data_IF_074176784891
#
_entry.id   IF_074176784891
#
_cell.length_a   1.000
_cell.length_b   1.000
_cell.length_c   1.000
_cell.angle_alpha   90.00
_cell.angle_beta   90.00
_cell.angle_gamma   90.00
#
_symmetry.space_group_name_H-M   'P 1'
#
loop_
_entity.id
_entity.type
_entity.pdbx_description
1 polymer ?
#
# COMPACT_ATOMS: atom_id res chain seq x y z
N UNK A 1 39.84 7.18 65.45
CA UNK A 1 38.90 8.29 64.69
C UNK A 1 39.90 7.84 63.11
N UNK A 2 38.57 6.85 62.92
CA UNK A 2 38.22 6.89 61.48
C UNK A 2 36.88 6.25 61.28
N UNK A 3 35.88 6.95 60.72
CA UNK A 3 34.57 6.62 60.71
C UNK A 3 34.50 5.62 59.79
N UNK A 4 33.93 5.22 58.96
CA UNK A 4 33.66 3.86 58.03
C UNK A 4 32.59 4.31 57.03
N UNK A 5 32.49 5.43 56.26
CA UNK A 5 31.77 5.98 55.31
C UNK A 5 32.16 5.23 54.01
N UNK A 6 30.75 4.01 53.85
CA UNK A 6 30.69 3.58 53.23
C UNK A 6 29.46 4.04 51.78
N UNK A 7 30.34 3.76 50.89
CA UNK A 7 28.96 4.43 49.69
C UNK A 7 27.85 3.87 49.41
N UNK A 8 26.66 4.31 50.37
CA UNK A 8 25.61 3.61 49.67
C UNK A 8 25.14 4.28 48.26
N UNK A 9 24.47 3.23 47.31
CA UNK A 9 24.02 3.01 45.92
C UNK A 9 22.81 3.71 46.07
N UNK A 10 22.77 4.60 45.46
CA UNK A 10 21.17 5.27 45.36
C UNK A 10 20.12 3.45 45.05
N UNK A 11 19.26 3.77 45.60
CA UNK A 11 17.73 2.61 45.16
C UNK A 11 17.72 2.99 43.56
N UNK A 12 17.70 1.56 42.77
CA UNK A 12 17.22 1.46 41.27
C UNK A 12 16.11 2.00 41.18
N UNK A 13 15.67 3.18 40.56
CA UNK A 13 13.98 3.57 40.22
C UNK A 13 13.49 2.06 39.33
N UNK A 14 12.51 1.62 39.23
CA UNK A 14 12.01 0.29 38.70
C UNK A 14 11.71 1.19 36.84
N UNK A 15 12.46 0.42 36.36
CA UNK A 15 12.61 0.71 34.81
C UNK A 15 11.22 0.83 33.88
N UNK A 16 10.47 -0.15 34.56
CA UNK A 16 8.93 -0.32 34.11
C UNK A 16 7.72 0.54 35.19
N UNK A 17 7.74 1.78 34.45
CA UNK A 17 6.90 2.32 34.81
C UNK A 17 5.33 1.60 34.44
N UNK A 18 4.97 1.02 35.23
CA UNK A 18 3.40 0.13 35.17
C UNK A 18 2.89 0.98 33.54
N UNK A 19 2.75 0.94 32.72
CA UNK A 19 1.53 1.89 31.98
C UNK A 19 0.29 1.96 32.00
N UNK A 20 0.17 2.55 33.04
CA UNK A 20 -1.21 2.95 33.07
C UNK A 20 -2.46 3.20 32.45
N UNK A 21 -1.60 3.69 31.01
CA UNK A 21 -2.87 3.84 29.86
C UNK A 21 -4.19 3.32 29.61
N UNK A 22 -4.27 1.89 29.98
CA UNK A 22 -5.21 1.20 29.56
C UNK A 22 -6.47 1.21 30.82
N UNK A 23 -5.57 1.69 31.51
CA UNK A 23 -6.68 1.22 33.05
C UNK A 23 -7.74 2.93 33.42
N UNK A 24 -7.32 3.43 32.11
CA UNK A 24 -8.29 5.01 31.78
C UNK A 24 -9.39 4.90 31.17
N UNK A 25 -9.00 3.58 30.15
CA UNK A 25 -9.66 3.05 29.09
C UNK A 25 -10.62 1.84 29.20
N UNK A 26 -12.08 2.03 29.62
CA UNK A 26 -13.01 1.07 30.22
C UNK A 26 -13.78 0.68 29.17
N UNK A 27 -13.90 0.08 28.14
CA UNK A 27 -14.56 -0.72 27.34
C UNK A 27 -16.22 -0.84 27.88
N UNK A 28 -16.45 -1.16 28.77
CA UNK A 28 -17.70 -1.31 29.47
C UNK A 28 -18.03 0.04 29.73
N UNK A 29 -17.63 1.00 30.37
CA UNK A 29 -17.70 2.44 29.98
C UNK A 29 -17.99 3.20 28.41
N UNK A 30 -17.76 3.24 27.81
CA UNK A 30 -17.79 3.52 26.16
C UNK A 30 -18.67 2.18 26.01
N UNK A 31 -19.28 1.49 26.23
CA UNK A 31 -20.70 0.55 25.59
C UNK A 31 -21.60 1.38 25.85
N UNK A 32 -21.27 1.72 27.23
CA UNK A 32 -22.85 2.30 28.08
C UNK A 32 -22.90 3.45 27.84
N UNK A 33 -21.91 4.51 27.10
CA UNK A 33 -22.04 5.93 26.84
C UNK A 33 -22.48 5.82 25.31
N UNK A 34 -22.18 4.57 24.23
CA UNK A 34 -22.71 4.58 23.05
C UNK A 34 -24.02 4.52 22.95
N UNK A 35 -24.50 4.00 24.24
CA UNK A 35 -25.83 3.13 24.01
C UNK A 35 -26.58 4.09 24.66
N UNK A 36 -26.50 4.86 25.15
CA UNK A 36 -26.92 6.15 26.02
C UNK A 36 -26.69 7.24 24.98
N UNK A 37 -25.84 7.53 24.56
CA UNK A 37 -26.02 8.36 22.82
C UNK A 37 -26.76 8.35 21.73
N UNK A 38 -27.00 6.75 21.25
CA UNK A 38 -28.15 6.36 20.34
C UNK A 38 -29.08 6.33 21.07
N UNK A 39 -29.46 5.79 22.01
CA UNK A 39 -30.82 6.16 22.86
C UNK A 39 -31.64 7.86 22.48
N UNK A 40 -30.96 8.68 22.41
CA UNK A 40 -31.41 9.88 22.61
C UNK A 40 -30.89 10.38 21.28
N UNK A 41 -31.06 9.82 20.40
CA UNK A 41 -30.98 9.91 19.09
C UNK A 41 -32.37 10.15 17.80
N UNK A 42 -32.26 10.79 17.57
CA UNK A 42 -33.41 10.91 16.41
C UNK A 42 -33.51 9.96 15.04
N UNK A 43 -34.70 9.33 14.85
CA UNK A 43 -34.53 8.53 13.72
C UNK A 43 -34.15 8.50 12.98
N UNK A 44 -33.85 9.40 12.18
CA UNK A 44 -33.36 10.06 10.61
C UNK A 44 -31.72 9.38 10.84
N UNK A 45 -30.89 9.77 12.21
CA UNK A 45 -29.59 10.13 12.60
C UNK A 45 -28.94 8.50 12.27
N UNK A 46 -29.99 7.62 12.73
CA UNK A 46 -29.77 6.43 12.43
C UNK A 46 -29.50 5.83 10.76
N UNK A 47 -30.62 6.17 10.22
CA UNK A 47 -30.62 6.19 8.59
C UNK A 47 -28.96 6.39 8.23
N UNK A 48 -28.25 7.51 8.79
CA UNK A 48 -27.52 8.25 7.86
C UNK A 48 -26.18 7.34 8.45
N UNK A 49 -26.31 7.12 9.60
CA UNK A 49 -25.18 6.00 10.27
C UNK A 49 -25.23 4.78 9.78
N UNK A 50 -26.07 4.55 9.41
CA UNK A 50 -26.36 2.82 8.49
C UNK A 50 -25.67 3.32 7.24
N UNK A 51 -26.06 4.38 6.38
CA UNK A 51 -25.11 4.82 5.39
C UNK A 51 -24.10 4.92 5.00
N UNK A 52 -23.67 5.47 6.13
CA UNK A 52 -22.24 5.73 6.32
C UNK A 52 -21.31 4.70 6.23
N UNK A 53 -21.56 3.57 7.33
CA UNK A 53 -21.22 2.69 7.69
C UNK A 53 -21.36 1.57 6.43
N UNK A 54 -22.12 1.32 5.90
CA UNK A 54 -22.88 0.54 4.41
C UNK A 54 -21.55 1.04 3.25
N UNK A 55 -21.68 2.48 2.70
CA UNK A 55 -20.74 2.95 2.14
C UNK A 55 -19.12 2.23 2.72
N UNK A 56 -19.09 2.96 3.42
CA UNK A 56 -17.07 2.70 4.15
C UNK A 56 -17.09 1.60 4.05
N UNK A 57 -17.96 0.21 4.40
CA UNK A 57 -17.96 -0.84 4.65
C UNK A 57 -17.86 -1.73 2.93
N UNK A 58 -18.57 -1.46 2.12
CA UNK A 58 -18.40 -1.51 0.97
C UNK A 58 -17.34 -1.40 0.01
N UNK A 59 -16.98 0.17 0.51
CA UNK A 59 -15.39 0.68 -0.34
C UNK A 59 -14.33 -0.85 0.51
N UNK A 60 -14.47 -1.12 1.67
CA UNK A 60 -13.16 -1.80 2.15
C UNK A 60 -13.60 -3.10 1.70
N UNK A 61 -14.87 -3.96 1.56
CA UNK A 61 -15.08 -5.18 1.15
C UNK A 61 -15.11 -5.32 -0.75
N UNK A 62 -14.83 -4.17 -1.20
CA UNK A 62 -14.08 -3.90 -2.53
C UNK A 62 -13.21 -3.90 -3.01
N UNK A 63 -12.35 -3.60 -2.15
CA UNK A 63 -11.01 -3.78 -1.98
C UNK A 63 -10.22 -5.12 -1.57
N UNK A 64 -10.98 -5.56 -0.32
CA UNK A 64 -10.64 -6.89 0.04
C UNK A 64 -10.64 -7.94 -0.88
N UNK A 65 -11.83 -7.54 -1.64
CA UNK A 65 -12.68 -8.94 -3.10
C UNK A 65 -11.76 -8.68 -3.97
N UNK A 66 -10.95 -7.30 -4.42
CA UNK A 66 -10.30 -7.18 -5.56
C UNK A 66 -8.38 -7.76 -5.24
N UNK A 67 -7.94 -7.19 -4.12
CA UNK A 67 -6.43 -7.67 -3.56
C UNK A 67 -6.08 -8.76 -3.34
N UNK A 68 -6.95 -10.00 -4.68
CA UNK A 68 -6.33 -11.34 -4.36
C UNK A 68 -5.49 -11.46 -5.63
N UNK A 69 -4.85 -10.64 -5.88
CA UNK A 69 -3.47 -10.48 -7.18
C UNK A 69 -3.36 -10.94 -6.33
N UNK A 70 -2.40 -12.15 -6.24
CA UNK A 70 -1.05 -12.70 -5.69
C UNK A 70 -0.55 -12.59 -6.36
N UNK A 71 0.33 -11.44 -6.95
CA UNK A 71 1.82 -11.14 -7.87
C UNK A 71 2.59 -12.22 -7.19
N UNK A 72 2.73 -13.04 -7.71
CA UNK A 72 3.98 -13.79 -6.87
C UNK A 72 5.55 -13.13 -7.25
N UNK A 73 6.18 -12.71 -6.44
CA UNK A 73 7.54 -12.07 -6.01
C UNK A 73 8.36 -12.62 -6.78
N UNK A 74 7.98 -11.88 -8.35
CA UNK A 74 9.27 -12.64 -9.24
C UNK A 74 10.82 -11.96 -9.22
N UNK A 75 11.83 -12.41 -9.13
CA UNK A 75 13.05 -11.51 -8.57
C UNK A 75 13.20 -11.15 -9.88
N UNK A 76 13.16 -10.10 -10.69
CA UNK A 76 13.44 -9.33 -11.73
C UNK A 76 15.11 -9.29 -11.70
N UNK A 77 15.93 -10.30 -11.88
CA UNK A 77 16.91 -10.30 -11.83
C UNK A 77 17.78 -9.42 -13.32
N UNK A 78 18.14 -8.09 -13.38
CA UNK A 78 18.35 -7.86 -14.42
C UNK A 78 19.69 -8.16 -14.85
N UNK A 79 20.07 -9.11 -15.58
CA UNK A 79 21.13 -9.09 -15.97
C UNK A 79 22.11 -8.26 -17.08
N UNK A 80 22.89 -7.24 -16.76
CA UNK A 80 23.57 -6.20 -17.76
C UNK A 80 24.40 -6.73 -18.43
N UNK A 81 24.46 -6.95 -19.53
CA UNK A 81 25.52 -7.42 -20.90
C UNK A 81 26.61 -6.83 -20.22
N UNK A 82 27.73 -7.68 -20.08
CA UNK A 82 28.71 -7.31 -19.92
C UNK A 82 29.91 -7.28 -20.76
N UNK A 83 30.05 -5.97 -21.84
CA UNK A 83 30.77 -5.71 -22.83
C UNK A 83 32.66 -5.68 -22.74
N UNK A 84 33.07 -6.46 -22.80
CA UNK A 84 34.67 -6.57 -22.92
C UNK A 84 35.58 -5.76 -23.75
N UNK A 85 36.00 -4.92 -23.05
CA UNK A 85 36.94 -4.07 -23.75
C UNK A 85 38.11 -4.12 -25.22
N UNK A 86 38.18 -5.78 -25.36
CA UNK A 86 39.06 -6.03 -26.59
C UNK A 86 38.07 -6.43 -27.54
N UNK A 87 36.21 -6.25 -27.69
CA UNK A 87 35.52 -6.47 -28.41
C UNK A 87 36.32 -5.85 -29.76
N UNK A 88 36.06 -6.53 -30.86
CA UNK A 88 36.12 -5.96 -32.21
C UNK A 88 34.61 -5.59 -33.14
N UNK A 89 34.91 -4.74 -33.91
CA UNK A 89 33.72 -3.67 -34.23
C UNK A 89 32.97 -4.76 -35.30
N UNK A 90 33.41 -5.60 -36.04
CA UNK A 90 33.38 -7.38 -36.29
C UNK A 90 31.88 -7.61 -35.57
N UNK A 91 32.55 -8.26 -34.29
CA UNK A 91 32.14 -8.31 -32.92
C UNK A 91 30.40 -8.11 -32.57
N UNK A 92 30.75 -6.48 -33.18
CA UNK A 92 29.68 -5.28 -32.14
C UNK A 92 28.62 -5.23 -33.07
N UNK A 93 29.10 -5.39 -34.83
CA UNK A 93 28.32 -4.98 -35.78
C UNK A 93 27.67 -6.39 -35.88
N UNK A 94 28.02 -8.30 -35.84
CA UNK A 94 27.00 -9.01 -35.51
C UNK A 94 25.98 -8.72 -34.75
N UNK A 95 26.59 -9.32 -33.35
CA UNK A 95 25.48 -8.73 -31.84
C UNK A 95 24.61 -7.72 -32.64
N UNK A 96 24.55 -6.37 -32.96
CA UNK A 96 23.56 -5.70 -33.33
C UNK A 96 22.70 -6.31 -34.83
N UNK A 97 23.07 -6.72 -35.42
CA UNK A 97 22.08 -7.43 -36.42
C UNK A 97 21.08 -8.42 -35.72
N UNK A 98 21.58 -9.03 -34.50
CA UNK A 98 20.71 -10.09 -34.08
C UNK A 98 19.99 -9.30 -32.78
N UNK A 99 20.52 -8.87 -32.53
CA UNK A 99 19.51 -7.65 -31.29
C UNK A 99 18.87 -6.36 -31.92
N UNK A 100 19.07 -6.68 -32.64
CA UNK A 100 17.98 -5.34 -33.52
C UNK A 100 16.82 -5.58 -33.64
N UNK A 101 16.34 -6.92 -34.48
CA UNK A 101 14.62 -7.47 -34.66
C UNK A 101 14.54 -7.64 -33.51
N UNK A 102 14.59 -8.64 -32.41
CA UNK A 102 14.49 -9.36 -31.02
C UNK A 102 14.04 -7.46 -30.28
N UNK A 103 14.48 -6.55 -30.23
CA UNK A 103 14.32 -4.89 -29.44
C UNK A 103 13.37 -4.68 -30.13
N UNK A 104 13.21 -4.71 -31.51
CA UNK A 104 12.35 -3.77 -32.51
C UNK A 104 10.86 -4.21 -32.14
N UNK A 105 10.72 -6.12 -32.18
CA UNK A 105 9.70 -6.51 -32.14
C UNK A 105 8.94 -6.25 -30.23
N UNK A 106 9.84 -6.41 -29.41
CA UNK A 106 9.83 -5.77 -28.14
C UNK A 106 8.89 -4.67 -27.99
N UNK A 107 9.60 -3.68 -29.03
CA UNK A 107 8.75 -2.63 -28.55
C UNK A 107 7.65 -1.90 -29.37
N UNK A 108 7.14 -2.75 -30.21
CA UNK A 108 6.23 -3.35 -31.44
C UNK A 108 5.19 -3.26 -30.36
N UNK A 109 5.48 -4.68 -29.56
CA UNK A 109 4.21 -4.84 -28.37
C UNK A 109 4.01 -4.18 -27.62
N UNK A 110 4.77 -3.38 -26.98
CA UNK A 110 5.18 -2.44 -26.03
C UNK A 110 4.35 -1.35 -26.48
N UNK A 111 4.57 -0.73 -27.66
CA UNK A 111 3.23 -0.13 -28.21
C UNK A 111 1.94 -0.34 -28.77
N UNK A 112 1.83 -1.58 -29.10
CA UNK A 112 0.61 -2.21 -29.48
C UNK A 112 -0.53 -2.73 -27.69
N UNK A 113 0.39 -2.65 -27.25
CA UNK A 113 -0.57 -2.32 -25.77
C UNK A 113 -0.47 -1.47 -25.08
N UNK A 114 0.02 -0.09 -25.30
CA UNK A 114 -0.40 1.37 -24.52
C UNK A 114 -1.29 1.85 -25.86
N UNK A 115 -1.24 1.51 -27.42
CA UNK A 115 -2.07 2.18 -28.23
C UNK A 115 -3.39 1.67 -27.70
N UNK A 116 -3.66 0.12 -27.70
CA UNK A 116 -5.04 -0.52 -27.22
C UNK A 116 -5.78 -0.02 -25.73
N UNK A 117 -4.98 0.34 -24.72
CA UNK A 117 -5.36 0.70 -23.50
C UNK A 117 -5.23 2.71 -23.86
N UNK A 118 -4.98 2.98 -24.20
CA UNK A 118 -5.42 4.46 -25.06
C UNK A 118 -6.38 4.42 -25.53
N UNK A 119 -6.68 3.87 -26.28
CA UNK A 119 -8.18 3.04 -27.13
C UNK A 119 -9.17 2.93 -26.34
N UNK A 120 -9.29 1.88 -25.05
CA UNK A 120 -9.86 1.42 -24.23
C UNK A 120 -10.70 2.70 -23.89
N UNK A 121 -10.00 3.63 -23.35
CA UNK A 121 -9.57 4.64 -22.19
C UNK A 121 -10.47 6.14 -23.49
N UNK A 122 -10.10 6.33 -24.66
CA UNK A 122 -10.82 7.33 -25.47
C UNK A 122 -12.40 6.84 -25.43
N UNK A 123 -12.40 5.54 -25.67
CA UNK A 123 -13.86 4.89 -25.98
C UNK A 123 -14.72 5.19 -24.60
N UNK A 124 -14.21 5.13 -23.46
CA UNK A 124 -15.17 5.54 -22.12
C UNK A 124 -15.08 6.62 -21.90
N UNK A 125 -14.01 7.82 -22.19
CA UNK A 125 -14.10 9.16 -22.47
C UNK A 125 -15.03 9.47 -23.49
N UNK A 126 -15.14 9.44 -24.70
CA UNK A 126 -16.29 9.97 -25.57
C UNK A 126 -17.76 8.95 -24.80
N UNK A 127 -18.09 7.92 -24.51
CA UNK A 127 -19.61 7.99 -23.49
C UNK A 127 -19.66 8.88 -22.27
N UNK A 128 -18.69 9.21 -21.32
CA UNK A 128 -18.53 9.68 -20.38
C UNK A 128 -19.58 11.08 -21.01
N UNK A 129 -18.33 11.94 -22.00
CA UNK A 129 -18.47 13.09 -22.74
C UNK A 129 -20.03 13.16 -22.56
N UNK A 130 -20.21 11.86 -24.06
CA UNK A 130 -21.59 11.75 -24.67
C UNK A 130 -22.87 11.98 -22.91
N UNK A 131 -22.61 11.58 -21.85
CA UNK A 131 -23.30 11.21 -20.89
C UNK A 131 -23.46 12.69 -19.69
N UNK A 132 -22.81 13.51 -21.06
CA UNK A 132 -22.36 14.70 -19.56
C UNK A 132 -21.43 14.94 -18.71
N UNK A 133 -20.72 13.93 -18.33
CA UNK A 133 -19.32 14.30 -17.14
C UNK A 133 -18.26 14.84 -18.03
#
# INVERSE_FOLDING_TARGET
MTDGRGWRRPPRAPILATMRFFSRMSPVRAYKDLRLFLATREKYEFGFLTAAMAITGFVIYAFYKDSTVAVPYKRDIIYVEQWTADRTDAQIRAQQAIDGPIKAKALAEQKAKQERRQAEFKQLDDQLTKWGF
#
